data_IF_699399459026
#
_entry.id   IF_699399459026
#
_cell.length_a   1.000
_cell.length_b   1.000
_cell.length_c   1.000
_cell.angle_alpha   90.00
_cell.angle_beta   90.00
_cell.angle_gamma   90.00
#
_symmetry.space_group_name_H-M   'P 1'
#
loop_
_entity.id
_entity.type
_entity.pdbx_description
1 polymer ?
#
# COMPACT_ATOMS: atom_id res chain seq x y z
N UNK A 1 -22.99 30.25 -3.89
CA UNK A 1 -22.51 30.35 -2.80
C UNK A 1 -22.03 28.89 -3.12
N UNK A 2 -21.38 28.10 -2.15
CA UNK A 2 -20.80 26.61 -2.26
C UNK A 2 -20.30 25.72 -0.99
N UNK A 3 -20.01 24.38 -1.43
CA UNK A 3 -19.59 23.47 -0.42
C UNK A 3 -19.01 22.35 -0.54
N UNK A 4 -18.31 22.31 0.58
CA UNK A 4 -17.35 21.23 0.60
C UNK A 4 -17.15 20.21 1.60
N UNK A 5 -17.66 18.84 1.31
CA UNK A 5 -17.84 17.96 2.54
C UNK A 5 -16.34 17.42 2.57
N UNK A 6 -15.70 17.18 3.71
CA UNK A 6 -14.28 16.65 4.00
C UNK A 6 -14.30 16.11 5.33
N UNK A 7 -15.27 15.55 5.57
CA UNK A 7 -15.67 14.82 6.79
C UNK A 7 -14.99 13.27 6.64
N UNK A 8 -13.68 12.75 6.26
CA UNK A 8 -13.06 11.94 5.94
C UNK A 8 -13.83 10.72 6.31
N UNK A 9 -13.04 9.44 6.92
CA UNK A 9 -13.49 8.14 7.04
C UNK A 9 -13.31 7.78 8.43
N UNK A 10 -14.04 6.34 8.99
CA UNK A 10 -13.71 5.95 10.40
C UNK A 10 -13.53 4.52 10.15
N UNK A 11 -12.89 3.50 11.20
CA UNK A 11 -12.76 2.26 10.83
C UNK A 11 -14.23 1.84 11.00
N UNK A 12 -13.70 0.70 10.07
CA UNK A 12 -15.16 -0.24 9.98
C UNK A 12 -15.59 -1.14 11.43
N UNK A 13 -16.94 -1.25 12.10
CA UNK A 13 -17.63 -1.68 12.58
C UNK A 13 -18.23 -3.09 12.30
N UNK A 14 -18.03 -3.94 12.70
CA UNK A 14 -19.34 -4.96 12.64
C UNK A 14 -20.06 -5.57 13.97
N UNK A 15 -21.25 -6.13 13.47
CA UNK A 15 -22.48 -6.18 15.37
C UNK A 15 -21.43 -7.39 15.83
N UNK A 16 -21.27 -7.99 15.32
CA UNK A 16 -20.53 -9.53 15.72
C UNK A 16 -19.23 -9.43 16.62
N UNK A 17 -18.55 -8.39 16.74
CA UNK A 17 -17.45 -7.51 17.58
C UNK A 17 -17.39 -6.70 18.21
N UNK A 18 -17.38 -7.15 19.74
CA UNK A 18 -17.99 -6.09 20.94
C UNK A 18 -16.36 -5.10 21.10
N UNK A 19 -16.42 -4.26 20.14
CA UNK A 19 -15.25 -3.36 20.02
C UNK A 19 -15.75 -1.75 21.25
N UNK A 20 -14.98 -1.80 21.95
CA UNK A 20 -15.10 -0.91 23.30
C UNK A 20 -13.83 0.18 23.37
N UNK A 21 -12.97 0.18 22.29
CA UNK A 21 -12.24 1.23 21.99
C UNK A 21 -11.06 1.06 23.85
N UNK A 22 -11.11 -0.37 24.81
CA UNK A 22 -9.97 -0.16 25.46
C UNK A 22 -9.50 -1.40 25.54
N UNK A 23 -10.19 -2.60 25.33
CA UNK A 23 -9.47 -4.14 25.05
C UNK A 23 -9.48 -4.76 23.82
N UNK A 24 -10.83 -4.64 23.12
CA UNK A 24 -11.06 -4.58 21.55
C UNK A 24 -10.89 -3.34 21.08
N UNK A 25 -9.87 -2.96 19.98
CA UNK A 25 -10.18 -1.54 19.96
C UNK A 25 -10.13 -1.33 18.27
N UNK A 26 -10.27 -0.37 17.53
CA UNK A 26 -10.10 0.13 16.24
C UNK A 26 -8.53 0.74 16.42
N UNK A 27 -8.07 1.49 15.28
CA UNK A 27 -7.23 2.11 14.66
C UNK A 27 -7.11 2.98 15.44
N UNK A 28 -8.59 3.95 15.90
CA UNK A 28 -8.81 4.93 16.52
C UNK A 28 -8.57 5.09 18.52
N UNK A 29 -8.66 3.85 18.91
CA UNK A 29 -8.59 3.64 20.14
C UNK A 29 -7.38 2.77 20.42
N UNK A 30 -6.23 2.78 19.35
CA UNK A 30 -5.27 1.97 19.94
C UNK A 30 -4.27 2.84 21.24
N UNK A 31 -4.25 3.98 20.82
CA UNK A 31 -3.52 5.15 21.74
C UNK A 31 -4.04 5.17 22.74
N UNK A 32 -5.16 4.32 23.40
CA UNK A 32 -5.80 4.22 24.69
C UNK A 32 -5.22 3.17 26.04
N UNK A 33 -4.46 2.27 25.54
CA UNK A 33 -3.55 1.54 26.19
C UNK A 33 -2.62 2.39 26.96
N UNK A 34 -3.13 2.00 28.17
CA UNK A 34 -2.16 2.44 29.29
C UNK A 34 -1.14 1.80 29.43
N UNK A 35 -0.31 0.93 28.71
CA UNK A 35 1.04 0.45 28.70
C UNK A 35 1.05 -0.80 27.77
N UNK A 36 1.93 -1.41 27.09
CA UNK A 36 2.41 -1.89 26.10
C UNK A 36 1.91 -3.53 26.33
N UNK A 37 1.01 -3.69 25.35
CA UNK A 37 0.53 -5.09 26.04
C UNK A 37 1.16 -6.66 25.53
N UNK A 38 1.27 -7.49 26.19
CA UNK A 38 1.96 -8.36 26.69
C UNK A 38 1.73 -9.17 25.21
N UNK A 39 0.14 -9.55 24.76
CA UNK A 39 -0.02 -10.48 23.71
C UNK A 39 -1.12 -9.02 22.61
N UNK A 40 -0.79 -9.28 21.67
CA UNK A 40 -1.90 -8.09 21.08
C UNK A 40 -2.42 -9.34 19.26
N UNK A 41 -3.83 -9.82 19.49
CA UNK A 41 -4.79 -10.14 18.20
C UNK A 41 -4.63 -8.99 16.83
N UNK A 42 -4.49 -8.82 15.70
CA UNK A 42 -4.60 -7.93 14.82
C UNK A 42 -5.48 -8.69 14.03
N UNK A 43 -6.53 -7.86 13.49
CA UNK A 43 -7.41 -8.91 12.72
C UNK A 43 -8.01 -8.07 11.46
N UNK A 44 -7.24 -8.48 10.21
CA UNK A 44 -6.81 -8.22 9.13
C UNK A 44 -5.38 -7.43 8.37
N UNK A 45 -4.89 -7.67 7.77
CA UNK A 45 -3.32 -7.83 7.65
C UNK A 45 -3.91 -7.12 5.58
N UNK A 46 -4.46 -5.72 6.32
CA UNK A 46 -4.39 -4.83 4.82
C UNK A 46 -3.07 -3.96 5.54
N UNK A 47 -3.01 -2.40 5.18
CA UNK A 47 -2.04 -1.59 5.29
C UNK A 47 -2.20 -1.15 7.01
N UNK A 48 -3.08 -0.71 7.15
CA UNK A 48 -2.98 -0.55 8.93
C UNK A 48 -2.97 -1.94 10.02
N UNK A 49 -3.40 -3.24 9.52
CA UNK A 49 -3.18 -4.41 10.45
C UNK A 49 -1.42 -4.23 9.94
N UNK A 50 -1.02 -4.15 8.90
CA UNK A 50 0.84 -4.64 9.09
C UNK A 50 1.85 -3.59 9.69
N UNK A 51 1.10 -2.57 9.34
CA UNK A 51 1.79 -1.20 9.88
C UNK A 51 2.18 -1.29 11.94
N UNK A 52 0.86 -1.37 12.37
CA UNK A 52 0.77 -1.80 13.65
C UNK A 52 1.04 -3.21 13.96
N UNK A 53 1.14 -4.25 13.36
CA UNK A 53 1.91 -5.67 13.57
C UNK A 53 3.31 -5.25 13.88
N UNK A 54 3.65 -4.30 12.05
CA UNK A 54 5.33 -3.87 12.82
C UNK A 54 6.06 -2.90 13.76
N UNK A 55 5.02 -2.01 14.37
CA UNK A 55 5.21 -1.00 15.51
C UNK A 55 4.99 -2.09 16.45
N UNK A 56 4.31 -2.64 16.91
CA UNK A 56 4.33 -3.75 18.35
C UNK A 56 5.66 -4.87 18.23
N UNK A 57 5.43 -5.63 17.25
CA UNK A 57 7.03 -6.59 17.21
C UNK A 57 8.07 -5.51 17.28
N UNK A 58 8.13 -4.87 16.84
CA UNK A 58 9.22 -3.90 16.88
C UNK A 58 9.83 -3.14 17.90
N UNK A 59 8.75 -3.40 18.53
CA UNK A 59 9.22 -2.71 20.31
C UNK A 59 9.55 -3.84 21.04
N UNK A 60 9.47 -5.08 20.72
CA UNK A 60 10.10 -6.28 21.04
C UNK A 60 9.51 -6.78 22.57
N UNK A 61 8.56 -6.31 23.46
CA UNK A 61 7.60 -6.45 24.20
C UNK A 61 6.24 -7.38 23.89
N UNK A 62 5.73 -7.24 22.92
CA UNK A 62 4.28 -7.57 22.72
C UNK A 62 4.50 -8.69 21.41
N UNK A 63 3.79 -9.91 22.06
CA UNK A 63 3.40 -11.33 21.07
C UNK A 63 2.01 -10.46 19.78
N UNK A 64 2.73 -10.53 18.58
CA UNK A 64 1.59 -10.54 17.73
C UNK A 64 1.22 -11.29 16.84
N UNK A 65 -0.10 -11.64 17.13
CA UNK A 65 -0.67 -12.61 16.19
C UNK A 65 -1.68 -11.64 14.77
N UNK A 66 -1.29 -11.77 13.59
CA UNK A 66 -1.32 -11.28 12.51
C UNK A 66 -3.25 -12.31 11.87
N UNK A 67 -3.98 -11.83 11.42
CA UNK A 67 -5.12 -12.77 10.77
C UNK A 67 -5.51 -12.77 9.69
N UNK A 68 -5.34 -13.43 8.72
CA UNK A 68 -5.99 -12.75 7.19
C UNK A 68 -7.27 -14.17 6.32
N UNK A 69 -8.15 -13.54 5.76
CA UNK A 69 -8.34 -14.45 5.38
C UNK A 69 -7.85 -14.88 3.60
N UNK A 70 -6.82 -14.03 3.22
CA UNK A 70 -5.96 -14.63 2.12
C UNK A 70 -4.99 -15.22 2.47
N UNK A 71 -4.95 -15.91 1.37
CA UNK A 71 -3.64 -16.55 1.64
C UNK A 71 -2.52 -16.12 1.61
N UNK A 72 -2.21 -14.43 1.70
CA UNK A 72 -1.12 -13.85 2.00
C UNK A 72 -1.77 -12.34 1.87
N UNK A 73 -0.86 -11.69 3.19
CA UNK A 73 -0.89 -10.63 3.50
C UNK A 73 -1.03 -9.46 2.15
N UNK A 74 -1.50 -8.27 2.77
CA UNK A 74 -1.55 -7.34 1.32
C UNK A 74 -1.97 -7.27 0.23
N UNK A 75 -3.24 -8.07 0.10
CA UNK A 75 -3.40 -8.62 -0.96
C UNK A 75 -3.38 -7.88 -1.98
N UNK A 76 -3.46 -6.69 -2.26
CA UNK A 76 -3.56 -5.39 -3.14
C UNK A 76 -2.39 -5.37 -3.83
N UNK A 77 -0.79 -5.43 -3.25
CA UNK A 77 0.48 -5.85 -3.23
C UNK A 77 0.49 -6.29 -4.35
N UNK A 78 1.60 -6.27 -5.30
CA UNK A 78 2.80 -7.33 -5.78
C UNK A 78 3.20 -8.66 -4.86
N UNK A 79 3.39 -9.50 -5.36
CA UNK A 79 3.06 -10.68 -4.39
C UNK A 79 4.59 -10.87 -3.86
N UNK A 80 5.77 -10.14 -4.73
CA UNK A 80 7.43 -10.26 -3.98
C UNK A 80 7.43 -9.14 -3.09
N UNK A 81 6.39 -8.16 -3.08
CA UNK A 81 6.50 -7.22 -1.51
C UNK A 81 5.42 -7.83 -0.60
N UNK A 82 4.35 -8.14 -0.80
CA UNK A 82 3.91 -9.43 0.25
C UNK A 82 4.44 -10.08 1.00
N UNK A 83 5.37 -10.96 0.41
CA UNK A 83 6.28 -12.21 0.25
C UNK A 83 7.78 -11.32 1.51
N UNK A 84 8.05 -10.21 1.05
CA UNK A 84 9.16 -9.69 1.65
C UNK A 84 8.88 -9.14 3.02
N UNK A 85 7.56 -8.24 2.51
CA UNK A 85 6.79 -7.86 4.62
C UNK A 85 6.45 -9.27 5.42
N UNK A 86 5.95 -9.81 4.76
CA UNK A 86 5.34 -11.19 5.77
C UNK A 86 6.78 -12.01 6.25
N UNK A 87 7.78 -12.24 5.51
CA UNK A 87 8.75 -13.08 6.02
C UNK A 87 9.59 -11.63 6.95
N UNK A 88 9.55 -10.58 7.02
CA UNK A 88 10.08 -10.06 8.06
C UNK A 88 9.27 -9.47 8.95
N UNK A 89 8.55 -9.61 9.49
CA UNK A 89 6.93 -9.59 10.59
C UNK A 89 7.55 -10.92 10.95
N UNK A 90 7.47 -11.91 10.30
CA UNK A 90 7.55 -14.06 10.71
C UNK A 90 9.18 -13.73 11.46
N UNK A 91 9.68 -13.01 11.12
CA UNK A 91 11.87 -12.98 11.12
C UNK A 91 11.64 -12.26 12.84
N UNK A 92 10.56 -11.33 13.07
CA UNK A 92 10.30 -10.47 14.29
C UNK A 92 9.33 -11.01 15.15
N UNK A 93 9.26 -12.05 15.17
CA UNK A 93 8.31 -12.70 15.69
C UNK A 93 6.75 -12.62 15.43
N UNK A 94 6.45 -12.00 14.65
CA UNK A 94 4.69 -12.29 13.93
C UNK A 94 4.66 -13.36 13.85
N UNK A 95 3.46 -14.03 14.96
CA UNK A 95 2.66 -15.25 14.06
C UNK A 95 1.46 -15.07 12.94
N UNK A 96 1.34 -15.54 11.45
CA UNK A 96 0.81 -14.75 10.90
C UNK A 96 -0.34 -16.57 10.50
N UNK A 97 -1.90 -15.93 10.95
CA UNK A 97 -2.66 -17.19 10.31
C UNK A 97 -3.40 -16.50 8.85
N UNK A 98 -2.82 -17.00 7.93
CA UNK A 98 -3.28 -16.96 6.93
C UNK A 98 -4.35 -18.12 6.55
N UNK A 99 -5.17 -18.03 5.64
CA UNK A 99 -6.64 -18.84 5.18
C UNK A 99 -7.57 -18.90 6.31
N UNK A 100 -7.57 -18.23 7.26
CA UNK A 100 -8.40 -17.87 8.47
C UNK A 100 -9.17 -16.73 8.78
N UNK A 101 -10.91 -16.85 9.26
CA UNK A 101 -11.26 -16.15 9.61
C UNK A 101 -11.56 -15.85 11.23
N UNK A 102 -12.18 -14.71 11.69
CA UNK A 102 -12.66 -14.25 12.90
C UNK A 102 -13.78 -15.46 13.26
N UNK A 103 -14.08 -16.48 13.90
CA UNK A 103 -15.38 -17.24 13.96
C UNK A 103 -15.89 -16.15 15.36
N UNK A 104 -15.49 -16.54 16.18
CA UNK A 104 -15.62 -15.82 17.48
C UNK A 104 -14.43 -15.21 18.65
N UNK A 105 -14.88 -14.06 18.92
CA UNK A 105 -14.46 -12.77 19.80
C UNK A 105 -15.06 -12.31 20.69
N UNK A 106 -14.74 -12.59 21.90
CA UNK A 106 -15.09 -11.88 23.48
C UNK A 106 -14.41 -11.71 24.46
N UNK A 107 -14.78 -11.08 25.37
CA UNK A 107 -14.10 -10.87 26.23
C UNK A 107 -14.25 -11.33 27.34
N UNK A 108 -13.29 -11.86 28.10
CA UNK A 108 -13.48 -12.66 29.41
C UNK A 108 -12.46 -12.52 30.42
N UNK A 109 -12.80 -12.28 31.41
CA UNK A 109 -11.80 -11.95 32.91
C UNK A 109 -10.70 -10.51 32.49
N UNK A 110 -11.32 -9.63 31.64
CA UNK A 110 -10.51 -8.91 31.02
C UNK A 110 -9.29 -9.06 29.87
N UNK A 111 -9.49 -10.30 29.50
CA UNK A 111 -8.50 -10.91 28.39
C UNK A 111 -9.49 -11.40 27.25
N UNK A 112 -8.67 -10.84 25.97
CA UNK A 112 -9.44 -11.63 24.45
C UNK A 112 -9.27 -12.57 24.30
N UNK A 113 -10.75 -13.41 24.47
CA UNK A 113 -10.86 -14.90 23.86
C UNK A 113 -11.19 -15.18 22.24
N UNK A 114 -10.74 -15.56 21.19
CA UNK A 114 -11.05 -15.70 20.24
C UNK A 114 -10.66 -16.82 19.72
N UNK A 115 -11.68 -17.70 18.58
CA UNK A 115 -11.22 -18.58 18.11
C UNK A 115 -11.65 -18.26 16.27
N UNK A 116 -10.38 -19.30 15.47
CA UNK A 116 -10.20 -18.69 14.38
C UNK A 116 -10.73 -19.95 13.71
N UNK A 117 -11.41 -20.44 12.15
CA UNK A 117 -12.12 -21.37 11.37
C UNK A 117 -11.04 -20.93 10.22
N UNK A 118 -10.25 -22.14 10.22
CA UNK A 118 -9.54 -22.36 9.01
C UNK A 118 -10.39 -22.66 7.52
N UNK A 119 -9.78 -22.78 6.00
CA UNK A 119 -10.30 -22.91 5.23
C UNK A 119 -10.86 -24.77 5.16
N UNK A 120 -9.88 -25.22 5.73
CA UNK A 120 -9.70 -26.74 5.67
C UNK A 120 -11.35 -27.53 7.30
N UNK A 121 -11.86 -26.25 7.69
CA UNK A 121 -12.72 -26.60 8.61
C UNK A 121 -12.27 -26.48 10.46
N UNK A 122 -10.96 -26.42 10.14
CA UNK A 122 -9.78 -26.60 11.73
C UNK A 122 -10.52 -25.16 12.62
N UNK A 123 -10.95 -25.32 13.67
CA UNK A 123 -11.28 -24.47 14.88
C UNK A 123 -10.14 -24.54 16.00
N UNK A 124 -9.27 -23.15 16.06
CA UNK A 124 -8.64 -23.10 16.72
C UNK A 124 -9.01 -21.61 17.66
N UNK A 125 -8.42 -22.20 18.87
CA UNK A 125 -8.78 -21.04 20.29
C UNK A 125 -7.37 -20.41 20.58
N UNK A 126 -7.16 -18.88 21.52
CA UNK A 126 -6.55 -18.03 21.41
C UNK A 126 -7.03 -17.46 22.72
N UNK A 127 -5.93 -17.23 23.70
CA UNK A 127 -6.23 -15.96 24.09
C UNK A 127 -4.93 -14.78 24.45
N UNK A 128 -5.12 -13.47 24.37
CA UNK A 128 -4.36 -12.60 23.83
C UNK A 128 -4.86 -10.97 25.21
N UNK A 129 -4.42 -10.33 25.63
CA UNK A 129 -4.44 -9.56 26.41
C UNK A 129 -5.37 -8.26 25.66
N UNK A 130 -5.19 -7.86 24.33
CA UNK A 130 -5.95 -6.86 23.29
C UNK A 130 -6.39 -7.52 21.80
N UNK A 131 -6.87 -6.96 21.30
CA UNK A 131 -7.41 -7.09 19.85
C UNK A 131 -7.18 -5.77 19.07
N UNK A 132 -6.72 -5.71 18.11
CA UNK A 132 -6.71 -4.72 17.25
C UNK A 132 -7.87 -4.91 16.16
N UNK A 133 -9.08 -4.69 15.66
CA UNK A 133 -9.77 -4.29 14.22
C UNK A 133 -9.25 -3.60 13.59
N UNK A 134 -8.75 -4.15 11.78
CA UNK A 134 -8.06 -3.15 11.47
C UNK A 134 -8.72 -3.83 9.63
N UNK A 135 -10.30 -4.12 9.93
CA UNK A 135 -11.07 -4.48 8.67
C UNK A 135 -11.43 -3.62 7.57
N UNK A 136 -10.68 -2.59 7.17
CA UNK A 136 -11.20 -1.64 6.31
C UNK A 136 -11.62 -0.45 7.20
N UNK A 137 -12.53 0.73 5.92
CA UNK A 137 -12.77 2.07 6.61
C UNK A 137 -13.87 2.50 6.30
N UNK A 138 -14.76 3.18 6.25
CA UNK A 138 -16.11 3.84 5.73
C UNK A 138 -16.49 5.29 6.01
N UNK A 139 -16.88 6.01 4.92
CA UNK A 139 -16.83 7.23 4.82
C UNK A 139 -17.75 7.69 6.06
N UNK A 140 -17.64 9.04 6.53
CA UNK A 140 -18.70 9.65 7.50
C UNK A 140 -19.46 10.70 7.19
N UNK A 141 -20.37 9.66 6.53
CA UNK A 141 -21.93 10.58 5.81
C UNK A 141 -23.43 10.13 6.45
N UNK A 142 -22.89 9.73 7.02
CA UNK A 142 -24.30 9.77 7.79
C UNK A 142 -25.42 10.65 8.60
N UNK A 143 -24.41 11.48 8.90
CA UNK A 143 -25.55 12.88 9.51
C UNK A 143 -25.64 14.25 8.74
N UNK A 144 -25.11 13.68 7.86
CA UNK A 144 -25.09 15.00 6.82
C UNK A 144 -26.48 15.01 5.32
N UNK A 145 -26.95 14.20 5.70
CA UNK A 145 -28.40 14.10 4.76
C UNK A 145 -27.96 14.48 3.54
N UNK A 146 -26.87 14.29 3.11
CA UNK A 146 -26.72 14.25 1.71
C UNK A 146 -27.90 14.17 0.48
N UNK A 147 -28.68 12.86 0.68
CA UNK A 147 -29.82 12.42 -0.39
C UNK A 147 -31.04 14.00 -0.36
N UNK A 148 -31.38 15.03 0.64
CA UNK A 148 -31.63 15.84 0.80
C UNK A 148 -30.99 17.40 0.44
N UNK A 149 -29.99 17.24 0.01
CA UNK A 149 -29.03 17.95 -0.80
C UNK A 149 -29.00 17.47 -2.36
N UNK A 150 -29.63 16.87 -2.85
CA UNK A 150 -29.20 15.96 -3.93
C UNK A 150 -28.12 15.24 -4.30
N UNK A 151 -27.17 14.98 -3.14
CA UNK A 151 -25.83 14.78 -3.82
C UNK A 151 -25.91 12.82 -3.45
N UNK A 152 -25.58 12.36 -4.73
CA UNK A 152 -25.98 10.80 -4.27
C UNK A 152 -24.47 9.92 -4.19
N UNK A 153 -24.91 8.58 -3.27
CA UNK A 153 -24.01 7.89 -2.72
C UNK A 153 -23.37 6.52 -3.77
N UNK A 154 -22.16 5.93 -3.68
CA UNK A 154 -22.29 5.35 -4.85
C UNK A 154 -22.69 3.33 -3.76
N UNK A 155 -22.90 2.62 -4.49
CA UNK A 155 -23.30 1.38 -3.55
C UNK A 155 -22.66 1.13 -2.88
N UNK A 156 -20.81 1.66 -2.32
CA UNK A 156 -20.20 1.09 -1.52
C UNK A 156 -20.42 2.60 -0.26
N UNK A 157 -21.36 3.17 -0.52
CA UNK A 157 -21.49 4.24 0.64
C UNK A 157 -20.77 5.58 0.25
N UNK A 158 -20.08 5.87 -0.44
CA UNK A 158 -19.37 6.79 -0.70
C UNK A 158 -19.85 7.75 -1.88
N UNK A 159 -19.30 8.76 -1.62
CA UNK A 159 -19.92 10.43 -2.24
C UNK A 159 -19.57 10.02 -3.76
N UNK A 160 -20.77 10.26 -4.77
CA UNK A 160 -20.25 10.44 -6.23
C UNK A 160 -19.82 11.22 -6.77
N UNK A 161 -18.96 11.30 -7.51
CA UNK A 161 -18.54 12.54 -7.56
C UNK A 161 -17.50 12.81 -9.41
N UNK A 162 -17.39 13.48 -9.66
CA UNK A 162 -16.50 13.71 -10.75
C UNK A 162 -15.82 14.94 -10.77
N UNK A 163 -14.35 14.61 -10.62
CA UNK A 163 -13.58 15.58 -10.49
C UNK A 163 -13.65 16.48 -9.71
N UNK A 164 -14.26 16.12 -7.94
CA UNK A 164 -14.56 16.67 -6.50
C UNK A 164 -15.73 17.27 -6.91
N UNK A 165 -16.47 17.66 -8.05
CA UNK A 165 -17.76 17.50 -7.87
C UNK A 165 -19.22 16.95 -7.89
N UNK A 166 -19.60 16.62 -7.12
CA UNK A 166 -20.68 15.86 -6.55
C UNK A 166 -21.76 15.79 -7.79
N UNK A 167 -22.91 14.87 -7.45
CA UNK A 167 -24.30 14.95 -8.14
C UNK A 167 -24.93 16.06 -8.14
N UNK A 168 -24.72 17.24 -7.25
CA UNK A 168 -25.45 18.28 -6.21
C UNK A 168 -24.55 19.32 -7.43
N UNK A 169 -25.23 20.60 -7.25
CA UNK A 169 -24.59 21.82 -7.87
C UNK A 169 -23.72 22.29 -6.72
N UNK A 170 -22.76 23.13 -7.21
CA UNK A 170 -22.05 23.60 -6.25
C UNK A 170 -21.75 22.71 -4.81
N UNK A 171 -21.80 21.99 -5.14
CA UNK A 171 -21.47 20.82 -3.75
C UNK A 171 -20.21 19.99 -4.14
N UNK A 172 -19.20 19.76 -3.88
CA UNK A 172 -17.61 19.32 -3.67
C UNK A 172 -17.30 18.49 -2.74
N UNK A 173 -16.49 17.55 -2.67
CA UNK A 173 -15.98 16.40 -2.08
C UNK A 173 -14.49 16.61 -2.08
N UNK A 174 -14.25 15.76 -0.51
CA UNK A 174 -12.42 15.80 -0.87
C UNK A 174 -12.32 14.97 0.24
N UNK A 175 -10.82 14.09 0.00
CA UNK A 175 -10.77 13.06 0.61
C UNK A 175 -11.42 11.82 1.02
N UNK A 176 -11.22 11.22 1.91
CA UNK A 176 -11.85 9.24 2.28
C UNK A 176 -13.31 9.24 2.23
N UNK A 177 -13.85 10.52 1.73
CA UNK A 177 -14.98 10.78 1.32
C UNK A 177 -15.45 9.92 -0.24
N UNK A 178 -14.54 10.21 -1.43
CA UNK A 178 -14.25 10.05 -2.42
C UNK A 178 -14.25 8.31 -2.47
N UNK A 179 -14.64 8.21 -3.53
CA UNK A 179 -14.41 6.37 -4.13
C UNK A 179 -12.30 6.35 -4.24
N UNK A 180 -11.77 7.20 -4.65
CA UNK A 180 -10.53 7.29 -5.01
C UNK A 180 -9.53 6.25 -3.90
N UNK A 181 -8.38 7.53 -3.59
CA UNK A 181 -7.32 7.06 -2.40
C UNK A 181 -7.57 7.73 -1.21
N UNK A 182 -7.65 6.70 -0.12
CA UNK A 182 -8.09 7.70 1.28
C UNK A 182 -6.30 7.66 1.41
N UNK A 183 -6.07 8.67 1.43
CA UNK A 183 -4.58 9.36 1.73
C UNK A 183 -4.52 11.25 1.68
N UNK A 184 -3.74 11.99 3.21
CA UNK A 184 -3.68 12.60 3.12
C UNK A 184 -3.42 13.56 2.01
N UNK A 185 -2.13 13.32 1.48
CA UNK A 185 -2.13 13.96 -0.16
C UNK A 185 -2.68 14.30 -1.26
N UNK A 186 -3.40 13.04 -0.89
CA UNK A 186 -4.20 12.98 -2.23
C UNK A 186 -5.57 13.75 -1.78
N UNK A 187 -6.19 14.18 -0.23
CA UNK A 187 -7.17 14.75 0.12
C UNK A 187 -6.87 16.02 -0.27
N UNK A 188 -6.01 16.36 0.54
CA UNK A 188 -4.73 17.88 0.13
C UNK A 188 -4.81 18.40 -1.04
N UNK A 189 -4.82 17.32 -2.23
CA UNK A 189 -4.92 17.97 -3.77
C UNK A 189 -6.29 17.98 -3.93
N UNK A 190 -7.42 16.71 -3.69
CA UNK A 190 -8.44 17.08 -4.06
C UNK A 190 -9.34 18.97 -3.40
N UNK A 191 -9.09 19.05 -2.12
CA UNK A 191 -9.80 20.20 -1.57
C UNK A 191 -8.93 21.99 -2.27
N UNK A 192 -7.48 21.42 -2.95
CA UNK A 192 -7.25 22.25 -3.07
C UNK A 192 -8.03 23.12 -4.45
N UNK A 193 -8.13 21.64 -5.66
CA UNK A 193 -8.66 21.41 -6.56
C UNK A 193 -10.38 22.23 -6.74
N UNK A 194 -10.97 21.34 -5.68
CA UNK A 194 -12.49 22.14 -5.28
C UNK A 194 -12.01 23.34 -5.20
N UNK A 195 -11.41 23.86 -4.54
CA UNK A 195 -11.83 25.73 -4.41
C UNK A 195 -11.27 26.60 -5.36
N UNK A 196 -10.45 25.75 -6.26
CA UNK A 196 -9.90 26.69 -7.65
C UNK A 196 -11.29 25.98 -8.93
N UNK A 197 -11.73 25.32 -9.05
CA UNK A 197 -12.92 25.15 -9.72
C UNK A 197 -14.45 26.00 -8.93
N UNK A 198 -14.53 26.45 -7.68
CA UNK A 198 -15.53 27.10 -7.22
C UNK A 198 -14.50 28.68 -7.62
N UNK A 199 -13.74 29.13 -7.52
CA UNK A 199 -12.98 29.98 -8.15
C UNK A 199 -13.09 30.47 -9.40
N UNK A 200 -13.62 29.90 -10.29
CA UNK A 200 -13.32 30.14 -12.01
C UNK A 200 -12.37 30.35 -12.46
N UNK A 201 -10.68 28.96 -11.51
CA UNK A 201 -9.47 28.95 -12.59
C UNK A 201 -9.08 28.31 -13.53
N UNK A 202 -9.80 28.70 -14.52
CA UNK A 202 -9.95 27.79 -16.06
C UNK A 202 -8.75 27.45 -16.65
N UNK A 203 -7.90 27.50 -15.83
CA UNK A 203 -6.52 27.04 -16.21
C UNK A 203 -6.14 25.35 -15.24
N UNK A 204 -6.94 25.26 -14.97
CA UNK A 204 -7.02 23.64 -13.44
C UNK A 204 -7.27 22.42 -14.63
N UNK A 205 -6.41 21.55 -14.56
CA UNK A 205 -5.96 20.27 -14.89
C UNK A 205 -6.91 19.46 -14.00
N UNK A 206 -7.78 18.44 -14.76
CA UNK A 206 -8.07 17.81 -14.38
C UNK A 206 -7.03 16.75 -13.25
N UNK A 207 -7.67 16.25 -12.04
CA UNK A 207 -7.04 15.53 -11.35
C UNK A 207 -6.60 13.98 -11.81
N UNK A 208 -4.99 14.02 -11.37
CA UNK A 208 -4.54 12.54 -12.48
C UNK A 208 -4.22 11.63 -11.09
N UNK A 209 -4.89 10.47 -11.03
CA UNK A 209 -4.20 9.51 -9.69
C UNK A 209 -3.56 8.34 -10.16
N UNK A 210 -3.02 8.35 -11.45
CA UNK A 210 -2.23 7.23 -11.71
C UNK A 210 -0.31 7.40 -11.12
N UNK A 211 -0.16 9.05 -10.89
CA UNK A 211 1.17 8.86 -10.37
C UNK A 211 1.14 9.32 -8.46
N UNK A 212 0.30 9.12 -8.01
CA UNK A 212 0.09 9.04 -6.41
C UNK A 212 1.29 8.25 -5.85
N UNK A 213 2.35 8.27 -5.38
CA UNK A 213 3.13 7.74 -4.58
C UNK A 213 2.19 7.32 -3.11
N UNK A 214 2.72 5.94 -2.85
CA UNK A 214 1.75 5.48 -1.60
C UNK A 214 2.80 5.10 -0.98
N UNK A 215 3.19 4.97 0.57
CA UNK A 215 4.22 4.76 1.79
C UNK A 215 3.72 3.70 2.43
N UNK A 216 3.82 2.54 2.89
CA UNK A 216 3.80 2.22 4.07
C UNK A 216 4.56 2.16 5.32
N UNK A 217 4.47 2.53 6.18
CA UNK A 217 5.14 2.24 7.51
C UNK A 217 5.49 0.82 8.00
N UNK A 218 6.29 -0.01 7.40
CA UNK A 218 6.96 -1.22 7.87
C UNK A 218 8.36 -1.06 7.99
N UNK A 219 8.72 -2.53 8.34
CA UNK A 219 9.88 -2.93 8.14
C UNK A 219 10.54 -4.09 7.62
N UNK A 220 11.09 -3.98 6.14
CA UNK A 220 11.08 -2.80 5.58
C UNK A 220 10.12 -1.71 5.09
N UNK A 221 10.43 -0.62 4.73
CA UNK A 221 9.68 0.45 4.70
C UNK A 221 9.06 0.22 3.03
N UNK A 222 7.74 0.20 2.70
CA UNK A 222 7.44 -0.27 1.21
C UNK A 222 6.92 1.03 0.61
N UNK A 223 7.42 1.74 -0.56
CA UNK A 223 7.01 2.85 -1.25
C UNK A 223 6.45 2.15 -2.38
N UNK A 224 5.49 2.27 -2.82
CA UNK A 224 4.68 2.34 -4.49
C UNK A 224 4.29 3.27 -5.57
N UNK A 225 4.08 3.34 -6.56
CA UNK A 225 3.94 4.39 -7.76
C UNK A 225 3.67 3.62 -8.68
N UNK A 226 2.29 4.16 -9.56
CA UNK A 226 1.85 3.51 -10.69
C UNK A 226 1.55 2.12 -10.42
N UNK A 227 1.27 1.68 -12.05
CA UNK A 227 0.99 0.15 -11.83
C UNK A 227 1.95 -0.96 -11.27
N UNK A 228 0.80 -1.71 -10.57
CA UNK A 228 1.93 -2.78 -9.74
C UNK A 228 1.72 -3.77 -11.31
N UNK A 229 2.72 -4.82 -10.67
CA UNK A 229 2.75 -6.37 -11.39
C UNK A 229 1.72 -6.79 -11.32
N UNK A 230 1.01 -7.23 -10.82
CA UNK A 230 -0.30 -8.35 -10.96
C UNK A 230 -1.54 -7.10 -11.06
N UNK A 231 -1.72 -5.92 -11.56
CA UNK A 231 -3.04 -5.33 -11.70
C UNK A 231 -2.25 -5.66 -13.37
N UNK A 232 -1.42 -5.22 -14.34
CA UNK A 232 -0.90 -5.47 -15.33
C UNK A 232 -1.55 -6.87 -15.72
N UNK A 233 -1.09 -7.68 -14.32
CA UNK A 233 -1.63 -8.76 -15.30
C UNK A 233 -3.11 -9.49 -15.14
N UNK A 234 -3.90 -8.74 -14.31
CA UNK A 234 -5.35 -8.52 -13.64
C UNK A 234 -5.75 -7.71 -15.04
N UNK A 235 -5.69 -6.94 -15.64
CA UNK A 235 -5.61 -5.85 -17.33
C UNK A 235 -5.16 -6.43 -18.34
N UNK A 236 -4.53 -7.49 -18.36
CA UNK A 236 -3.78 -8.47 -19.67
C UNK A 236 -3.13 -7.02 -20.08
N UNK A 237 -2.50 -6.74 -19.16
CA UNK A 237 -1.45 -5.86 -20.16
C UNK A 237 0.39 -6.24 -19.66
N UNK A 238 0.96 -6.26 -21.20
CA UNK A 238 2.51 -6.79 -21.43
C UNK A 238 3.16 -6.13 -21.12
N UNK A 239 4.13 -6.55 -19.98
CA UNK A 239 5.09 -5.42 -19.43
C UNK A 239 6.56 -5.90 -19.98
N UNK A 240 7.13 -4.90 -19.31
CA UNK A 240 8.91 -5.31 -19.19
C UNK A 240 9.32 -5.28 -17.93
N UNK A 241 9.46 -6.07 -16.98
CA UNK A 241 9.95 -5.74 -15.48
C UNK A 241 11.65 -6.05 -15.13
N UNK A 242 12.31 -4.78 -14.93
CA UNK A 242 13.23 -4.64 -13.69
C UNK A 242 13.51 -4.80 -12.33
N UNK A 243 14.30 -5.86 -11.57
CA UNK A 243 13.74 -5.97 -10.36
C UNK A 243 15.71 -6.00 -9.88
N UNK A 244 15.99 -5.06 -8.94
CA UNK A 244 17.40 -4.92 -8.31
C UNK A 244 17.01 -5.62 -6.77
N UNK A 245 18.09 -6.49 -6.28
CA UNK A 245 18.23 -6.42 -4.40
C UNK A 245 18.98 -6.04 -4.07
N UNK A 246 18.45 -5.32 -3.07
CA UNK A 246 19.86 -4.48 -2.36
C UNK A 246 20.93 -4.99 -1.95
N UNK A 247 20.89 -5.88 -1.64
CA UNK A 247 22.39 -6.48 -1.68
C UNK A 247 23.20 -6.39 -2.90
N UNK A 248 22.83 -5.87 -3.85
CA UNK A 248 23.53 -4.68 -4.76
C UNK A 248 24.06 -4.01 -5.06
N UNK A 249 23.28 -3.16 -3.84
CA UNK A 249 23.44 -1.73 -4.07
C UNK A 249 24.72 -1.60 -3.16
N UNK A 250 25.73 -0.69 -3.34
CA UNK A 250 26.55 -0.32 -2.50
C UNK A 250 26.46 0.54 -1.56
N UNK A 251 25.38 1.56 -1.76
CA UNK A 251 25.12 1.71 -0.21
C UNK A 251 24.07 1.69 0.63
N UNK A 252 23.41 0.34 0.30
CA UNK A 252 22.65 -0.68 1.23
C UNK A 252 23.64 -1.76 1.64
N UNK A 253 24.77 -1.81 1.12
CA UNK A 253 25.52 -2.71 1.85
C UNK A 253 26.50 -1.48 2.73
N UNK A 254 26.80 -0.57 2.47
CA UNK A 254 27.38 -0.06 3.42
C UNK A 254 26.92 0.55 4.44
N UNK A 255 25.69 0.27 4.51
CA UNK A 255 24.20 0.57 5.52
C UNK A 255 24.29 -0.30 6.24
N UNK A 256 24.72 -1.69 5.80
CA UNK A 256 23.84 -3.16 6.43
C UNK A 256 22.58 -3.32 6.60
N UNK A 257 21.96 -2.30 5.59
CA UNK A 257 20.12 -2.41 5.14
C UNK A 257 19.87 -3.09 3.80
N UNK A 258 20.37 -4.45 3.95
CA UNK A 258 21.02 -5.22 2.14
C UNK A 258 19.22 -5.72 2.38
N UNK A 259 18.26 -5.76 3.20
CA UNK A 259 17.36 -5.92 3.24
C UNK A 259 15.86 -5.50 2.17
N UNK A 260 15.67 -5.52 1.09
CA UNK A 260 14.77 -5.05 0.06
C UNK A 260 14.91 -4.95 -1.56
N UNK A 261 14.00 -4.14 -2.10
CA UNK A 261 14.50 -4.30 -3.79
C UNK A 261 14.09 -3.19 -4.29
N UNK A 262 14.32 -2.70 -5.65
CA UNK A 262 13.76 -1.90 -6.51
C UNK A 262 12.98 -2.86 -7.60
N UNK A 263 11.81 -2.48 -7.97
CA UNK A 263 10.93 -3.15 -9.21
C UNK A 263 10.48 -1.95 -9.78
N UNK A 264 11.01 -2.09 -11.54
CA UNK A 264 10.64 -0.99 -11.92
C UNK A 264 9.78 -1.71 -12.87
N UNK A 265 8.56 -1.57 -13.64
CA UNK A 265 7.67 -1.76 -14.50
C UNK A 265 7.33 -0.80 -15.64
N UNK A 266 7.49 -1.15 -16.80
CA UNK A 266 7.53 -0.36 -18.37
C UNK A 266 6.75 -0.88 -18.96
N UNK A 267 5.95 -0.42 -19.92
CA UNK A 267 5.50 -0.54 -21.57
C UNK A 267 5.93 -1.74 -22.27
N UNK A 268 5.40 -2.49 -22.71
CA UNK A 268 6.53 -3.59 -23.37
C UNK A 268 6.47 -3.47 -25.28
N UNK A 269 6.94 -1.63 -25.09
CA UNK A 269 6.70 -1.61 -26.58
C UNK A 269 8.70 -1.06 -26.62
N UNK A 270 8.57 -0.08 -27.34
CA UNK A 270 10.07 0.53 -27.77
C UNK A 270 10.30 1.98 -26.96
N UNK A 271 8.68 2.38 -26.69
CA UNK A 271 8.94 4.04 -25.80
C UNK A 271 9.11 3.30 -24.05
N UNK A 272 9.03 1.88 -23.88
CA UNK A 272 9.47 1.63 -22.56
C UNK A 272 9.06 2.57 -21.86
N UNK A 273 8.02 3.04 -21.98
CA UNK A 273 7.18 3.95 -20.87
C UNK A 273 7.05 3.61 -19.43
N UNK A 274 7.42 4.47 -18.16
CA UNK A 274 7.36 3.91 -16.39
C UNK A 274 5.62 4.05 -16.40
N UNK A 275 5.07 2.59 -16.32
CA UNK A 275 3.91 2.20 -15.78
C UNK A 275 3.93 2.16 -14.23
N UNK A 276 4.96 1.95 -13.96
CA UNK A 276 5.05 1.79 -11.71
C UNK A 276 6.56 1.32 -11.36
N UNK A 277 6.75 1.55 -10.19
CA UNK A 277 7.84 1.33 -9.25
C UNK A 277 7.10 1.07 -8.04
N UNK A 278 7.81 -0.19 -7.32
CA UNK A 278 7.98 -1.00 -5.96
C UNK A 278 8.97 -0.76 -5.55
N UNK A 279 9.16 -0.22 -4.55
CA UNK A 279 10.33 0.01 -3.80
C UNK A 279 10.06 -0.54 -2.52
N UNK A 280 11.25 -0.97 -1.59
CA UNK A 280 11.06 -1.76 -0.27
C UNK A 280 12.33 -1.64 -0.06
N UNK A 281 12.82 -1.07 1.40
CA UNK A 281 13.89 -1.49 2.05
C UNK A 281 14.11 0.35 2.50
N UNK A 282 15.09 0.25 3.19
CA UNK A 282 15.85 1.54 3.33
C UNK A 282 15.35 2.70 2.31
N UNK A 283 15.24 3.93 2.86
CA UNK A 283 14.85 5.24 1.96
C UNK A 283 13.88 4.91 0.61
N UNK A 284 12.48 3.97 0.73
CA UNK A 284 12.14 3.53 -0.23
C UNK A 284 11.00 4.68 -0.49
N UNK A 285 10.86 5.31 0.31
CA UNK A 285 9.66 6.51 0.31
C UNK A 285 10.67 7.83 -0.81
N UNK A 286 11.56 8.07 -0.13
CA UNK A 286 12.27 8.92 -0.89
C UNK A 286 12.88 8.76 -2.24
N UNK A 287 13.00 7.17 -2.88
CA UNK A 287 13.55 6.89 -3.84
C UNK A 287 12.68 6.86 -5.16
N UNK A 288 10.86 7.10 -4.48
CA UNK A 288 9.66 7.18 -5.17
C UNK A 288 9.44 8.05 -6.86
N UNK A 289 9.89 9.42 -5.83
CA UNK A 289 9.56 10.75 -6.47
C UNK A 289 9.75 10.78 -7.70
N UNK A 290 11.07 10.32 -8.29
CA UNK A 290 11.41 10.79 -9.50
C UNK A 290 10.71 9.45 -10.69
N UNK A 291 10.26 8.66 -10.58
CA UNK A 291 9.77 7.67 -11.11
C UNK A 291 7.88 8.56 -11.01
N UNK A 292 7.31 9.04 -10.26
CA UNK A 292 6.22 9.28 -9.97
C UNK A 292 5.78 10.93 -10.41
N UNK A 293 7.15 11.35 -11.07
CA UNK A 293 7.11 12.32 -11.95
C UNK A 293 7.14 12.18 -13.37
N UNK A 294 8.05 11.31 -13.63
CA UNK A 294 7.68 11.21 -14.86
C UNK A 294 6.51 10.13 -15.65
N UNK A 295 6.40 9.45 -14.60
CA UNK A 295 4.67 8.65 -14.84
C UNK A 295 4.19 9.89 -15.24
N UNK A 296 3.81 10.73 -14.18
CA UNK A 296 2.83 11.98 -14.47
C UNK A 296 3.38 12.87 -15.65
N UNK A 297 4.36 12.93 -16.20
CA UNK A 297 4.99 13.30 -17.73
C UNK A 297 4.55 12.25 -18.97
N UNK A 298 3.96 10.75 -18.15
CA UNK A 298 4.07 10.33 -19.56
C UNK A 298 5.34 10.09 -20.10
N UNK A 299 6.36 9.80 -19.38
CA UNK A 299 7.59 9.52 -20.15
C UNK A 299 8.48 8.29 -19.78
N UNK A 300 9.47 7.77 -20.67
CA UNK A 300 9.93 6.66 -21.11
C UNK A 300 11.37 6.32 -19.92
N UNK A 301 11.90 5.61 -19.83
CA UNK A 301 12.92 5.15 -19.08
C UNK A 301 14.48 5.64 -19.87
N UNK A 302 14.32 6.52 -20.50
CA UNK A 302 15.62 7.06 -21.24
C UNK A 302 15.66 8.21 -20.51
N UNK A 303 15.09 8.93 -19.90
CA UNK A 303 15.25 10.06 -19.05
C UNK A 303 15.77 9.77 -17.67
N UNK A 304 15.87 8.50 -17.39
CA UNK A 304 16.52 7.94 -16.21
C UNK A 304 17.82 7.90 -16.13
N UNK A 305 17.41 6.86 -17.54
CA UNK A 305 19.18 6.65 -18.38
C UNK A 305 20.55 7.62 -18.10
N UNK A 306 19.91 8.99 -18.69
CA UNK A 306 20.50 10.30 -18.96
C UNK A 306 21.21 11.13 -17.60
N UNK A 307 20.66 10.72 -16.75
CA UNK A 307 20.80 11.38 -15.37
C UNK A 307 21.62 11.13 -14.96
N UNK A 308 22.28 11.56 -14.15
CA UNK A 308 23.48 11.24 -13.03
C UNK A 308 23.48 11.27 -11.68
N UNK A 309 23.08 10.30 -11.64
CA UNK A 309 23.03 9.53 -9.58
C UNK A 309 23.72 9.60 -8.95
N UNK A 310 23.84 10.27 -7.70
CA UNK A 310 24.78 10.84 -6.57
C UNK A 310 25.76 9.42 -6.49
N UNK A 311 26.71 9.07 -5.78
CA UNK A 311 27.33 8.02 -5.90
C UNK A 311 28.31 8.33 -4.47
N UNK A 312 28.22 6.95 -3.77
CA UNK A 312 27.10 5.91 -3.55
C UNK A 312 25.71 6.24 -2.76
N UNK A 313 24.93 5.61 -3.29
CA UNK A 313 23.15 6.31 -3.26
C UNK A 313 22.65 5.18 -2.94
N UNK A 314 21.06 4.99 -2.42
CA UNK A 314 19.98 4.20 -2.44
C UNK A 314 19.71 3.92 -4.12
N UNK A 315 19.44 4.92 -4.68
CA UNK A 315 18.72 5.15 -6.12
C UNK A 315 19.86 4.35 -7.37
N UNK A 316 20.64 4.22 -7.39
CA UNK A 316 21.38 3.67 -8.07
C UNK A 316 20.82 2.66 -8.90
N UNK A 317 20.29 1.67 -7.66
CA UNK A 317 19.33 0.70 -7.87
C UNK A 317 18.53 0.88 -8.61
N UNK A 318 17.96 2.17 -8.78
CA UNK A 318 16.88 2.78 -10.37
C UNK A 318 17.85 2.54 -11.32
N UNK A 319 18.96 3.28 -11.30
CA UNK A 319 19.90 3.71 -12.48
C UNK A 319 20.10 1.75 -13.49
N UNK A 320 20.39 1.01 -12.30
CA UNK A 320 20.66 -0.33 -12.42
C UNK A 320 19.20 -1.08 -13.44
N UNK A 321 18.15 -0.73 -13.00
CA UNK A 321 16.84 -1.18 -13.58
C UNK A 321 16.54 -0.92 -14.47
N UNK A 322 17.24 0.70 -14.81
CA UNK A 322 17.02 1.15 -16.19
C UNK A 322 18.05 0.56 -16.99
N UNK A 323 19.08 0.56 -16.65
CA UNK A 323 20.30 -0.47 -17.25
C UNK A 323 19.91 -1.82 -17.84
N UNK A 324 19.56 -2.52 -17.05
CA UNK A 324 18.92 -3.87 -16.92
C UNK A 324 18.07 -3.99 -18.47
N UNK A 325 17.05 -3.12 -18.23
CA UNK A 325 15.98 -2.89 -19.35
C UNK A 325 16.28 -2.53 -20.80
N UNK A 326 17.41 -1.82 -20.75
CA UNK A 326 18.06 -1.34 -21.97
C UNK A 326 19.34 -2.08 -22.13
N UNK A 327 19.31 -3.31 -21.64
CA UNK A 327 20.73 -4.13 -22.14
C UNK A 327 22.21 -3.62 -21.83
N UNK A 328 22.00 -2.80 -20.78
CA UNK A 328 23.47 -2.17 -20.40
C UNK A 328 23.90 -2.29 -19.22
N UNK A 329 23.17 -3.13 -18.36
CA UNK A 329 23.62 -3.59 -16.86
C UNK A 329 25.03 -3.79 -16.85
N UNK A 330 25.48 -2.95 -15.62
CA UNK A 330 27.08 -3.17 -15.15
C UNK A 330 27.14 -4.53 -14.34
N UNK A 331 26.51 -5.10 -14.40
CA UNK A 331 26.45 -6.70 -13.26
C UNK A 331 26.49 -7.71 -14.02
N UNK A 332 26.45 -8.35 -14.02
CA UNK A 332 26.69 -9.56 -14.49
C UNK A 332 25.25 -10.37 -13.99
N UNK A 333 24.28 -10.37 -14.83
CA UNK A 333 23.02 -10.86 -14.29
C UNK A 333 22.70 -12.19 -14.16
N UNK A 334 23.72 -13.17 -15.03
CA UNK A 334 24.42 -14.28 -15.14
C UNK A 334 24.85 -15.09 -13.90
N UNK A 335 25.20 -14.15 -13.28
CA UNK A 335 26.08 -14.40 -12.01
C UNK A 335 25.34 -13.96 -10.81
N UNK A 336 24.27 -13.09 -11.14
CA UNK A 336 23.37 -12.34 -9.89
C UNK A 336 22.05 -13.08 -10.39
N UNK A 337 21.77 -14.21 -10.67
CA UNK A 337 20.42 -14.35 -11.12
C UNK A 337 19.75 -14.12 -10.27
N UNK A 338 19.53 -14.87 -9.36
CA UNK A 338 18.48 -14.51 -7.92
C UNK A 338 18.24 -12.72 -7.36
N UNK A 339 19.39 -12.16 -7.86
CA UNK A 339 18.98 -10.82 -7.00
C UNK A 339 19.03 -9.77 -8.19
N UNK A 340 19.05 -9.99 -9.46
CA UNK A 340 18.91 -9.20 -10.80
C UNK A 340 18.08 -9.88 -11.86
N UNK A 341 16.92 -9.56 -11.40
CA UNK A 341 15.99 -10.13 -12.99
C UNK A 341 15.29 -9.21 -13.89
N UNK A 342 14.85 -9.06 -15.13
CA UNK A 342 14.60 -8.80 -16.16
C UNK A 342 13.94 -9.32 -17.07
N UNK A 343 12.49 -9.54 -16.82
CA UNK A 343 11.26 -10.38 -17.46
C UNK A 343 10.23 -9.32 -18.86
N UNK A 344 10.23 -10.28 -19.43
CA UNK A 344 8.43 -9.70 -19.74
C UNK A 344 7.71 -10.51 -19.45
N UNK A 345 6.62 -9.99 -18.84
CA UNK A 345 5.40 -10.82 -17.97
C UNK A 345 3.97 -10.50 -18.80
N UNK A 346 3.87 -11.63 -19.85
CA UNK A 346 2.49 -11.68 -20.23
C UNK A 346 1.28 -12.71 -19.32
N UNK A 347 0.01 -12.17 -18.60
CA UNK A 347 -0.64 -12.60 -18.04
C UNK A 347 0.14 -13.50 -16.95
N UNK A 348 0.47 -15.08 -16.97
CA UNK A 348 0.74 -15.94 -16.01
C UNK A 348 2.21 -16.12 -16.64
N UNK A 349 2.81 -15.26 -18.02
CA UNK A 349 3.99 -15.96 -18.50
C UNK A 349 5.25 -14.78 -18.13
N UNK A 350 6.24 -15.31 -17.09
CA UNK A 350 6.94 -14.83 -17.03
C UNK A 350 8.73 -15.44 -18.48
N UNK A 351 8.97 -14.25 -19.44
CA UNK A 351 10.03 -14.40 -20.10
C UNK A 351 11.13 -13.88 -19.89
N UNK A 352 12.33 -14.50 -19.74
CA UNK A 352 13.93 -13.94 -19.08
C UNK A 352 13.95 -13.16 -20.32
N UNK A 353 14.60 -11.89 -20.54
CA UNK A 353 14.92 -11.01 -21.62
C UNK A 353 16.74 -11.59 -21.42
N UNK A 354 17.00 -12.43 -22.44
CA UNK A 354 18.06 -13.13 -22.68
C UNK A 354 19.48 -12.19 -22.90
N UNK A 355 19.24 -11.33 -22.77
CA UNK A 355 20.27 -10.44 -23.26
C UNK A 355 20.64 -9.26 -22.35
N UNK A 356 21.46 -9.63 -21.08
CA UNK A 356 21.66 -8.11 -20.37
C UNK A 356 23.47 -8.82 -19.78
#
# INVERSE_FOLDING_TARGET
EHVVIATGSRPRKVDNIPIDEKIIVTSDGIGNFNKLPESLVVVGAGVIGCEFATIFSNLGKTKVFLIDKGDRILPFEDQDVALTVMENLEKNGVVIHKNSSLNKIEVIDGRVHYELKYNDGTLESFNVEHALISIGRVPNVEELNLPAAGVELTPRGYVKENDTLTTAPNIYVAGDLSANIALVNVGEREGRHAVARIFGNHYIKPLVYTNISTIMFLNPEVASVGMGEQEAMDKCISVKVAKIDYSCIARAIAMRKTNGFFKIIVSNDAEMKLLGMRAVGEHASSAIQAVAYLIHTNQGIEELAVMMHPHPSIIEGIQECVRMLLGKSIYKSSVFKDKLKCYVREQDVCVPLERL
#
